data_IF_021865731631
#
_entry.id   IF_021865731631
#
_cell.length_a   1.000
_cell.length_b   1.000
_cell.length_c   1.000
_cell.angle_alpha   90.00
_cell.angle_beta   90.00
_cell.angle_gamma   90.00
#
_symmetry.space_group_name_H-M   'P 1'
#
loop_
_entity.id
_entity.type
_entity.pdbx_description
1 polymer ?
#
# COMPACT_ATOMS: atom_id res chain seq x y z
N UNK A 1 61.75 -36.16 16.98
CA UNK A 1 61.66 -34.72 16.95
C UNK A 1 60.93 -34.82 15.46
N UNK A 2 60.06 -34.54 14.95
CA UNK A 2 59.31 -34.21 13.69
C UNK A 2 59.65 -32.76 13.25
N UNK A 3 59.93 -32.83 11.82
CA UNK A 3 59.16 -31.75 11.09
C UNK A 3 59.42 -32.33 9.47
N UNK A 4 57.87 -33.00 9.52
CA UNK A 4 57.59 -32.43 7.50
C UNK A 4 56.83 -31.45 7.15
N UNK A 5 57.41 -31.09 5.59
CA UNK A 5 57.04 -29.43 5.43
C UNK A 5 55.61 -29.84 4.28
N UNK A 6 54.60 -29.30 5.03
CA UNK A 6 53.12 -29.19 4.77
C UNK A 6 52.85 -28.51 4.21
N UNK A 7 52.53 -28.44 2.09
CA UNK A 7 52.21 -26.79 1.72
C UNK A 7 50.97 -26.36 1.77
N UNK A 8 50.84 -25.52 1.64
CA UNK A 8 49.67 -23.88 1.08
C UNK A 8 48.30 -24.32 1.25
N UNK A 9 47.61 -24.22 1.87
CA UNK A 9 45.96 -24.18 1.81
C UNK A 9 45.64 -22.87 1.42
N UNK A 10 45.85 -21.98 0.53
CA UNK A 10 45.66 -20.75 -0.09
C UNK A 10 44.11 -21.50 0.01
N UNK A 11 43.22 -20.75 0.49
CA UNK A 11 41.88 -20.36 0.68
C UNK A 11 41.49 -20.04 -0.31
N UNK A 12 40.90 -20.29 -1.35
CA UNK A 12 40.00 -19.79 -3.03
C UNK A 12 39.44 -18.84 -2.19
N UNK A 13 40.09 -17.50 -1.68
CA UNK A 13 38.81 -16.18 -1.49
C UNK A 13 37.82 -15.41 -2.76
N UNK A 14 36.96 -15.64 -2.75
CA UNK A 14 36.30 -15.15 -3.41
C UNK A 14 37.12 -13.82 -4.47
N UNK A 15 36.86 -13.43 -5.34
CA UNK A 15 37.58 -13.04 -6.62
C UNK A 15 38.37 -11.71 -5.88
N UNK A 16 39.62 -11.13 -6.38
CA UNK A 16 40.34 -10.46 -5.84
C UNK A 16 39.85 -9.01 -6.28
N UNK A 17 38.57 -8.85 -6.21
CA UNK A 17 37.72 -7.45 -5.92
C UNK A 17 36.68 -7.81 -5.31
N UNK A 18 36.18 -8.65 -5.00
CA UNK A 18 34.77 -8.74 -3.92
C UNK A 18 35.13 -8.12 -2.80
N UNK A 19 36.30 -8.39 -2.10
CA UNK A 19 36.77 -8.05 -0.76
C UNK A 19 37.11 -6.18 -0.88
N UNK A 20 37.15 -5.93 -1.82
CA UNK A 20 37.90 -4.08 -1.68
C UNK A 20 36.72 -3.54 -1.94
N UNK A 21 35.42 -4.53 -3.16
CA UNK A 21 34.10 -3.60 -3.26
C UNK A 21 33.14 -3.61 -2.02
N UNK A 22 33.53 -4.94 -1.30
CA UNK A 22 32.83 -4.78 0.24
C UNK A 22 33.47 -3.70 1.23
N UNK A 23 34.72 -3.93 1.36
CA UNK A 23 35.38 -2.96 2.43
C UNK A 23 35.32 -1.20 1.81
N UNK A 24 34.95 -1.11 0.18
CA UNK A 24 34.46 0.15 0.28
C UNK A 24 33.01 0.30 0.90
N UNK A 25 32.43 -0.60 0.93
CA UNK A 25 30.77 -0.30 1.34
C UNK A 25 30.86 -0.20 2.74
N UNK A 26 31.33 -0.80 3.33
CA UNK A 26 30.98 -0.67 4.80
C UNK A 26 31.42 0.87 5.37
N UNK A 27 31.88 1.60 4.57
CA UNK A 27 32.75 3.12 5.04
C UNK A 27 31.73 3.91 4.88
N UNK A 28 30.17 3.18 4.11
CA UNK A 28 29.22 4.34 4.10
C UNK A 28 27.90 4.06 4.95
N UNK A 29 28.03 3.23 5.89
CA UNK A 29 27.25 2.68 6.95
C UNK A 29 27.28 3.63 7.86
N UNK A 30 28.07 4.92 8.02
CA UNK A 30 27.88 6.11 9.17
C UNK A 30 26.76 6.88 8.54
N UNK A 31 26.81 6.76 7.52
CA UNK A 31 25.67 7.46 6.54
C UNK A 31 24.29 7.25 7.09
N UNK A 32 23.83 6.00 6.83
CA UNK A 32 22.63 5.17 7.35
C UNK A 32 22.16 5.43 9.00
N UNK A 33 23.20 5.31 9.40
CA UNK A 33 23.30 5.41 10.95
C UNK A 33 22.70 6.92 11.41
N UNK A 34 22.92 7.97 10.64
CA UNK A 34 22.44 9.34 10.85
C UNK A 34 20.79 9.18 10.30
N UNK A 35 20.52 8.69 9.68
CA UNK A 35 19.06 8.88 9.20
C UNK A 35 18.00 8.16 10.58
N UNK A 36 18.86 7.42 11.65
CA UNK A 36 18.32 6.81 13.13
C UNK A 36 17.85 5.55 13.23
N UNK A 37 18.26 4.74 13.88
CA UNK A 37 17.39 3.60 13.54
C UNK A 37 15.89 4.01 13.07
N UNK A 38 15.02 2.65 12.35
CA UNK A 38 14.08 2.35 12.05
C UNK A 38 13.31 2.05 13.47
N UNK A 39 12.99 3.42 14.55
CA UNK A 39 11.96 2.89 15.00
C UNK A 39 10.66 2.28 14.26
N UNK A 40 10.02 1.32 14.62
CA UNK A 40 9.12 0.95 14.14
C UNK A 40 7.80 1.78 14.95
N UNK A 41 8.13 2.93 15.43
CA UNK A 41 7.11 4.32 16.26
C UNK A 41 7.45 5.52 15.48
N UNK A 42 5.64 5.98 14.53
CA UNK A 42 6.04 6.32 13.40
C UNK A 42 5.88 7.18 14.17
N UNK A 43 7.14 8.33 14.04
CA UNK A 43 7.35 9.66 14.61
C UNK A 43 6.00 10.43 13.52
N UNK A 44 4.91 11.30 14.66
CA UNK A 44 3.79 12.30 14.46
C UNK A 44 4.84 13.60 13.59
N UNK A 45 4.71 13.27 12.29
CA UNK A 45 5.06 14.08 11.04
C UNK A 45 5.89 13.76 9.79
N UNK A 46 6.63 12.62 9.93
CA UNK A 46 7.17 12.26 8.32
C UNK A 46 5.54 11.49 7.55
N UNK A 47 5.93 11.66 6.53
CA UNK A 47 4.89 10.67 5.56
C UNK A 47 4.73 9.29 5.91
N UNK A 48 3.50 8.81 6.14
CA UNK A 48 3.09 7.38 5.61
C UNK A 48 3.70 6.33 4.87
N UNK A 49 5.23 6.48 4.39
CA UNK A 49 5.53 5.92 3.26
C UNK A 49 5.95 4.07 3.56
N UNK A 50 5.80 3.24 4.72
CA UNK A 50 5.66 2.40 5.26
C UNK A 50 4.27 1.65 5.77
N UNK A 51 3.81 2.65 6.47
CA UNK A 51 2.38 1.79 7.53
C UNK A 51 1.48 1.96 6.73
N UNK A 52 -0.23 1.34 7.63
CA UNK A 52 -1.09 1.59 7.13
C UNK A 52 -1.92 3.41 7.87
N UNK A 53 -2.36 4.04 7.09
CA UNK A 53 -3.15 5.28 7.93
C UNK A 53 -3.94 4.96 8.87
N UNK A 54 -4.32 5.72 9.83
CA UNK A 54 -5.24 5.82 10.76
C UNK A 54 -6.69 5.26 9.77
N UNK A 55 -7.26 4.40 10.28
CA UNK A 55 -8.72 4.09 9.89
C UNK A 55 -9.77 5.03 9.73
N UNK A 56 -9.77 6.10 10.84
CA UNK A 56 -10.81 7.47 11.01
C UNK A 56 -10.30 8.35 10.10
N UNK A 57 -9.04 8.58 10.08
CA UNK A 57 -8.38 9.47 9.25
C UNK A 57 -8.53 9.55 7.48
N UNK A 58 -8.38 8.03 7.37
CA UNK A 58 -8.50 7.12 6.00
C UNK A 58 -9.99 7.15 5.53
N UNK A 59 -10.80 6.84 6.44
CA UNK A 59 -12.29 6.80 5.59
C UNK A 59 -13.20 8.35 5.83
N UNK A 60 -12.02 9.44 6.86
CA UNK A 60 -12.46 10.90 6.50
C UNK A 60 -12.42 11.33 5.18
N UNK A 61 -11.10 10.62 4.81
CA UNK A 61 -10.29 11.49 3.62
C UNK A 61 -11.38 11.12 2.45
N UNK A 62 -12.06 9.64 2.41
CA UNK A 62 -13.06 8.59 1.58
C UNK A 62 -13.84 9.83 1.41
N UNK A 63 -14.60 9.88 2.63
CA UNK A 63 -15.57 10.64 2.63
C UNK A 63 -16.08 12.09 2.02
N UNK A 64 -14.70 12.58 2.53
CA UNK A 64 -14.18 14.12 1.17
C UNK A 64 -14.73 13.81 -0.11
N UNK A 65 -13.48 12.98 -0.57
CA UNK A 65 -13.54 12.29 -1.45
C UNK A 65 -15.17 12.25 -2.46
N UNK A 66 -15.81 11.25 -1.75
CA UNK A 66 -17.00 10.87 -2.37
C UNK A 66 -17.52 12.12 -2.65
N UNK A 67 -17.65 13.01 -1.44
CA UNK A 67 -18.49 14.47 -1.38
C UNK A 67 -18.07 15.16 -2.50
N UNK A 68 -17.00 15.28 -2.78
CA UNK A 68 -16.39 16.31 -3.83
C UNK A 68 -16.54 15.98 -4.97
N UNK A 69 -16.61 14.67 -5.42
CA UNK A 69 -16.65 14.30 -7.13
C UNK A 69 -18.07 13.60 -6.92
N UNK A 70 -18.52 13.29 -6.49
CA UNK A 70 -20.22 12.45 -6.55
C UNK A 70 -21.45 13.95 -6.29
N UNK A 71 -22.32 13.97 -6.07
CA UNK A 71 -23.48 14.73 -5.46
C UNK A 71 -23.45 14.55 -4.49
N UNK A 72 -23.36 15.77 -2.92
CA UNK A 72 -23.38 15.39 -1.88
C UNK A 72 -24.64 14.86 -1.46
N UNK A 73 -26.04 14.64 -1.82
CA UNK A 73 -26.86 14.06 -1.49
C UNK A 73 -27.13 12.73 -2.10
N UNK A 74 -26.29 12.54 -2.77
CA UNK A 74 -26.29 10.87 -3.23
C UNK A 74 -25.48 10.04 -2.44
N UNK A 75 -24.56 10.69 -0.98
CA UNK A 75 -23.56 10.58 -0.31
C UNK A 75 -23.78 10.15 1.15
N UNK A 76 -24.37 8.99 1.68
CA UNK A 76 -24.49 8.98 3.01
C UNK A 76 -23.42 8.42 3.92
N UNK A 77 -23.32 9.19 5.10
CA UNK A 77 -22.17 9.01 6.03
C UNK A 77 -22.38 8.35 7.42
N UNK A 78 -21.90 7.67 8.03
CA UNK A 78 -22.03 7.15 9.21
C UNK A 78 -20.97 7.45 10.26
N UNK A 79 -20.56 7.48 11.62
CA UNK A 79 -19.24 7.52 12.02
C UNK A 79 -18.26 6.92 11.06
N UNK A 80 -18.65 4.97 11.22
CA UNK A 80 -17.47 4.53 10.72
C UNK A 80 -17.71 3.82 9.39
N UNK A 81 -19.17 4.61 8.69
CA UNK A 81 -19.09 4.23 7.47
C UNK A 81 -19.04 4.79 6.28
N UNK A 82 -19.38 5.21 5.40
CA UNK A 82 -19.99 5.74 3.87
C UNK A 82 -20.43 4.72 2.99
N UNK A 83 -21.41 5.23 2.52
CA UNK A 83 -22.53 4.63 1.30
C UNK A 83 -22.77 5.85 0.33
N UNK A 84 -23.03 5.24 -0.92
CA UNK A 84 -23.70 5.63 -2.20
C UNK A 84 -24.94 4.38 -2.62
N UNK A 85 -25.86 5.02 -2.47
CA UNK A 85 -26.94 4.03 -2.64
C UNK A 85 -26.64 2.77 -4.26
N UNK A 86 -26.50 1.98 -3.68
CA UNK A 86 -26.61 0.88 -4.93
C UNK A 86 -25.30 0.82 -5.60
N UNK A 87 -24.07 1.54 -5.09
CA UNK A 87 -22.90 1.31 -6.09
C UNK A 87 -21.71 1.13 -4.97
N UNK A 88 -21.51 2.09 -3.74
CA UNK A 88 -20.78 1.82 -2.93
C UNK A 88 -20.47 1.99 -1.52
N UNK A 89 -20.12 0.79 -0.86
CA UNK A 89 -20.47 0.62 0.84
C UNK A 89 -18.85 0.35 1.61
N UNK A 90 -18.36 1.45 2.14
CA UNK A 90 -17.24 1.74 2.91
C UNK A 90 -17.44 1.73 4.24
N UNK A 91 -16.63 0.85 5.02
CA UNK A 91 -16.42 0.70 6.38
C UNK A 91 -15.08 0.71 7.40
N UNK A 92 -15.12 1.08 8.11
CA UNK A 92 -13.61 0.77 8.82
C UNK A 92 -13.50 -0.80 9.47
N UNK A 93 -12.61 -1.45 8.96
CA UNK A 93 -12.28 -2.96 9.71
C UNK A 93 -11.34 -3.01 11.40
N UNK A 94 -11.93 -3.35 11.71
CA UNK A 94 -11.52 -3.73 13.40
C UNK A 94 -9.73 -4.02 13.29
N UNK A 95 -9.10 -4.84 12.13
CA UNK A 95 -8.03 -4.95 11.93
C UNK A 95 -6.93 -4.03 11.35
N UNK A 96 -7.42 -2.52 11.25
CA UNK A 96 -7.11 -1.79 10.40
C UNK A 96 -7.60 -1.51 9.00
N UNK A 97 -7.83 -0.29 8.22
CA UNK A 97 -7.77 -0.41 6.82
C UNK A 97 -9.16 -0.03 6.73
N UNK A 98 -9.70 0.39 5.44
CA UNK A 98 -11.22 0.95 4.90
C UNK A 98 -11.59 -0.24 4.06
N UNK A 99 -12.62 -1.41 4.45
CA UNK A 99 -12.70 -2.30 3.38
C UNK A 99 -14.43 -1.56 2.33
N UNK A 100 -14.25 -2.03 0.98
CA UNK A 100 -14.86 -0.96 0.20
C UNK A 100 -16.03 -2.26 -0.55
N UNK A 101 -17.11 -2.49 -0.65
CA UNK A 101 -17.91 -3.23 -1.45
C UNK A 101 -18.27 -2.15 -2.54
N UNK A 102 -18.34 -2.48 -3.93
CA UNK A 102 -18.15 -1.78 -5.33
C UNK A 102 -19.22 -2.96 -5.79
N UNK A 103 -20.42 -2.47 -6.66
CA UNK A 103 -21.32 -3.08 -7.56
C UNK A 103 -21.86 -1.98 -8.66
N UNK A 104 -22.00 -2.15 -9.84
CA UNK A 104 -22.14 -1.96 -10.84
C UNK A 104 -21.95 -2.58 -11.90
N UNK A 105 -22.96 -1.99 -13.20
CA UNK A 105 -22.36 -2.66 -14.35
C UNK A 105 -21.34 -2.92 -15.09
N UNK A 106 -20.32 -3.55 -15.55
CA UNK A 106 -19.05 -3.43 -16.03
C UNK A 106 -17.98 -2.80 -15.46
N UNK A 107 -17.91 -3.19 -14.21
CA UNK A 107 -16.46 -2.15 -13.85
C UNK A 107 -15.39 -1.93 -15.11
N UNK A 108 -14.80 -0.73 -14.71
CA UNK A 108 -13.88 -0.48 -15.66
C UNK A 108 -12.43 -0.97 -14.70
N UNK A 109 -12.52 -1.89 -14.26
CA UNK A 109 -11.39 -2.74 -13.29
C UNK A 109 -11.05 -3.59 -14.08
N UNK A 110 -9.58 -3.65 -13.66
CA UNK A 110 -8.52 -5.25 -13.68
C UNK A 110 -8.35 -5.59 -12.88
N UNK A 111 -7.66 -6.89 -12.01
CA UNK A 111 -7.21 -7.24 -11.22
C UNK A 111 -6.17 -6.71 -10.52
N UNK A 112 -5.17 -6.28 -11.52
CA UNK A 112 -4.42 -5.76 -10.60
C UNK A 112 -4.69 -3.88 -10.15
N UNK A 113 -5.55 -4.00 -10.72
CA UNK A 113 -6.42 -2.39 -9.65
C UNK A 113 -6.03 -2.22 -8.62
N UNK A 114 -7.18 -3.78 -8.01
CA UNK A 114 -7.42 -4.30 -6.28
C UNK A 114 -6.02 -4.48 -5.62
N UNK A 115 -5.11 -4.58 -6.46
CA UNK A 115 -3.59 -5.07 -6.15
C UNK A 115 -2.60 -4.14 -5.88
N UNK A 116 -2.86 -3.22 -6.22
CA UNK A 116 -1.76 -1.96 -6.23
C UNK A 116 -1.36 -1.64 -4.83
N UNK A 117 -0.53 -0.89 -4.54
CA UNK A 117 0.14 -0.58 -2.91
C UNK A 117 -1.30 0.45 -2.31
N UNK A 118 -0.67 -0.09 -1.02
CA UNK A 118 -1.74 0.27 -0.18
C UNK A 118 -3.20 0.05 -0.20
N UNK A 119 -3.07 -1.63 -1.09
CA UNK A 119 -5.08 -2.05 -1.29
C UNK A 119 -4.38 -3.57 -0.70
N UNK A 120 -5.08 -4.10 -0.03
CA UNK A 120 -5.14 -5.87 0.39
C UNK A 120 -6.71 -6.65 0.09
N UNK A 121 -6.51 -7.96 -0.30
CA UNK A 121 -7.60 -8.66 0.13
C UNK A 121 -8.71 -7.93 -1.05
N UNK A 122 -8.23 -7.79 -2.13
CA UNK A 122 -9.16 -6.88 -3.78
C UNK A 122 -9.32 -8.24 -4.90
N UNK A 123 -10.95 -8.42 -4.84
CA UNK A 123 -11.61 -9.20 -5.52
C UNK A 123 -12.24 -8.50 -6.37
N UNK A 124 -12.21 -8.97 -7.77
CA UNK A 124 -13.41 -8.43 -8.67
C UNK A 124 -13.75 -9.37 -9.36
N UNK A 125 -15.19 -9.64 -9.71
CA UNK A 125 -16.05 -11.20 -10.23
C UNK A 125 -15.76 -10.94 -11.34
N UNK A 126 -16.18 -11.97 -12.05
CA UNK A 126 -15.50 -12.20 -13.75
C UNK A 126 -16.74 -11.44 -14.31
N UNK A 127 -18.02 -11.21 -14.49
CA UNK A 127 -18.38 -10.41 -14.79
C UNK A 127 -18.12 -8.94 -14.97
N UNK A 128 -17.31 -8.72 -13.81
CA UNK A 128 -17.35 -7.00 -13.13
C UNK A 128 -18.44 -6.33 -13.19
N UNK A 129 -19.59 -7.47 -12.17
CA UNK A 129 -20.44 -6.76 -11.63
C UNK A 129 -20.38 -6.02 -10.53
N UNK A 130 -19.39 -6.64 -9.75
CA UNK A 130 -19.26 -6.68 -8.31
C UNK A 130 -17.35 -6.29 -8.17
N UNK A 131 -16.82 -6.00 -7.31
CA UNK A 131 -15.49 -5.50 -6.68
C UNK A 131 -15.69 -5.23 -4.78
N UNK A 132 -14.48 -6.15 -4.49
CA UNK A 132 -14.19 -5.58 -2.90
C UNK A 132 -12.92 -5.44 -2.85
N UNK A 133 -12.33 -4.68 -1.63
CA UNK A 133 -11.11 -4.17 -1.49
C UNK A 133 -10.65 -3.52 -0.20
N UNK A 134 -9.81 -3.94 0.52
CA UNK A 134 -9.72 -3.03 1.51
C UNK A 134 -8.27 -1.96 1.53
N UNK A 135 -8.43 -0.50 1.86
CA UNK A 135 -7.39 0.59 1.48
C UNK A 135 -7.05 0.54 3.03
N UNK A 136 -5.39 0.42 2.82
CA UNK A 136 -4.44 0.11 4.14
C UNK A 136 -4.12 1.84 3.91
N UNK A 137 -4.20 2.62 2.84
CA UNK A 137 -3.59 4.39 2.51
C UNK A 137 -4.13 4.69 1.97
N UNK A 138 -4.25 6.12 1.83
CA UNK A 138 -4.50 7.29 1.27
C UNK A 138 -3.79 7.63 0.40
N UNK A 139 -3.53 6.41 -0.61
CA UNK A 139 -2.27 6.80 -1.93
C UNK A 139 -3.04 7.00 -3.05
N UNK A 140 -2.03 7.36 -3.88
CA UNK A 140 -2.24 7.63 -5.73
C UNK A 140 -2.94 7.02 -6.13
N UNK A 141 -2.86 5.29 -5.88
CA UNK A 141 -3.76 4.41 -6.24
C UNK A 141 -5.09 4.49 -5.82
N UNK A 142 -4.96 4.81 -4.39
CA UNK A 142 -6.46 4.61 -3.88
C UNK A 142 -7.42 5.95 -4.54
N UNK A 143 -7.06 6.86 -4.45
CA UNK A 143 -7.66 8.12 -5.58
C UNK A 143 -8.02 7.94 -6.58
N UNK A 144 -6.78 7.29 -7.43
CA UNK A 144 -7.02 7.00 -9.11
C UNK A 144 -7.86 5.53 -9.12
N UNK A 145 -8.30 4.59 -8.15
CA UNK A 145 -9.64 3.92 -8.43
C UNK A 145 -10.62 4.39 -7.47
N UNK A 146 -10.85 5.24 -6.90
CA UNK A 146 -12.12 5.80 -6.90
C UNK A 146 -12.59 6.99 -7.88
N UNK A 147 -11.33 7.57 -8.42
CA UNK A 147 -11.91 8.78 -9.69
C UNK A 147 -12.80 7.95 -10.77
N UNK A 148 -11.51 6.65 -10.77
CA UNK A 148 -12.44 6.14 -12.12
C UNK A 148 -13.56 5.47 -11.85
N UNK A 149 -13.84 5.26 -10.74
CA UNK A 149 -15.09 3.93 -9.75
C UNK A 149 -16.27 5.56 -10.27
N UNK A 150 -15.66 6.76 -9.81
CA UNK A 150 -17.20 7.82 -9.57
C UNK A 150 -17.43 8.22 -11.05
N UNK A 151 -16.12 8.07 -12.00
CA UNK A 151 -16.27 8.51 -12.95
C UNK A 151 -17.59 7.65 -14.00
N UNK A 152 -17.24 6.57 -13.84
CA UNK A 152 -17.98 4.98 -14.51
C UNK A 152 -19.33 5.49 -13.93
N UNK A 153 -19.73 5.26 -12.63
CA UNK A 153 -20.96 5.99 -12.19
C UNK A 153 -21.88 6.98 -12.36
N UNK A 154 -21.00 8.17 -12.50
CA UNK A 154 -21.62 9.46 -13.47
C UNK A 154 -21.97 9.25 -14.50
N UNK A 155 -21.26 8.38 -15.63
CA UNK A 155 -21.62 8.04 -16.65
C UNK A 155 -22.82 6.59 -17.22
N UNK A 156 -23.13 5.79 -16.30
CA UNK A 156 -24.11 5.01 -16.01
C UNK A 156 -25.06 5.07 -15.17
N UNK A 157 -25.48 6.00 -14.74
CA UNK A 157 -26.87 6.74 -14.23
C UNK A 157 -27.39 7.49 -15.23
#
# INVERSE_FOLDING_TARGET
MSKTPKKSDSKKGLGRGLGDLLAQHDTDLPFLGAYGAASGEHEHGLPASAGEDDSEQLLSAIKRFLRTTLKEAEVETGEEEVSVTGFITASIRKKGGVSFAINGSNLPLVPSDLAAPGMIAGELADDRSSAEVTMLQWGIESRRLLSRLCEHHLLTQ
#
